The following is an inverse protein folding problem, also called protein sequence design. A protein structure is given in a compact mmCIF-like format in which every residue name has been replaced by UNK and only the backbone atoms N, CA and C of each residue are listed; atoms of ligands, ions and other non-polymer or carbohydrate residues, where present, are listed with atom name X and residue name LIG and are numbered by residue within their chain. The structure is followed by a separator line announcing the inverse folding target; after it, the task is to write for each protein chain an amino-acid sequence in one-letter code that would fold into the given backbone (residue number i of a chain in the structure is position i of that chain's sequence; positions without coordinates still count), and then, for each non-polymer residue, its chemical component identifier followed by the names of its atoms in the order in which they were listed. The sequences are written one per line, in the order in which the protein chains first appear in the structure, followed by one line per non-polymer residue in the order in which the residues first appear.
data_IF_976503813466
#
_entry.id   IF_976503813466
#
_cell.length_a   1.000
_cell.length_b   1.000
_cell.length_c   1.000
_cell.angle_alpha   90.00
_cell.angle_beta   90.00
_cell.angle_gamma   90.00
#
_symmetry.space_group_name_H-M   'P 1'
#
loop_
_entity.id
_entity.type
_entity.pdbx_description
1 polymer ?
#
# COMPACT_ATOMS: atom_id res chain seq x y z
N UNK A 1 5.62 -10.82 7.36
CA UNK A 1 6.71 -10.86 6.79
C UNK A 1 8.17 -11.44 6.58
N UNK A 2 8.82 -11.37 7.39
CA UNK A 2 9.81 -12.08 7.65
C UNK A 2 9.80 -13.73 7.04
N UNK A 3 9.04 -14.76 8.20
CA UNK A 3 8.31 -15.94 7.57
C UNK A 3 8.31 -16.24 6.34
N UNK A 4 7.22 -15.14 5.38
CA UNK A 4 6.88 -15.42 4.42
C UNK A 4 8.40 -15.10 3.47
N UNK A 5 8.56 -14.12 3.42
CA UNK A 5 10.03 -13.60 2.68
C UNK A 5 11.01 -14.92 2.51
N UNK A 6 11.57 -15.85 3.93
CA UNK A 6 12.44 -16.89 3.88
C UNK A 6 11.67 -18.04 3.56
N UNK A 7 10.52 -18.50 3.35
CA UNK A 7 9.90 -19.73 3.27
C UNK A 7 8.94 -19.60 1.66
N UNK A 8 8.93 -18.42 0.89
CA UNK A 8 8.34 -18.03 -0.11
C UNK A 8 6.94 -18.45 -0.27
N UNK A 9 6.95 -18.16 1.08
CA UNK A 9 4.55 -17.74 1.28
C UNK A 9 4.36 -16.68 0.72
N UNK A 10 3.33 -16.05 0.12
CA UNK A 10 2.82 -14.57 -0.08
C UNK A 10 2.36 -14.24 1.05
N UNK A 11 1.82 -12.84 1.29
CA UNK A 11 1.60 -12.33 2.14
C UNK A 11 0.74 -10.99 1.98
N UNK A 12 -0.26 -10.67 2.65
CA UNK A 12 -0.96 -9.54 1.88
C UNK A 12 -1.51 -8.97 3.04
N UNK A 13 -1.56 -7.81 3.82
CA UNK A 13 -1.91 -6.88 4.91
C UNK A 13 -2.58 -6.05 4.26
N UNK A 14 -3.28 -5.46 5.38
CA UNK A 14 -3.87 -3.90 5.38
C UNK A 14 -3.99 -2.82 6.17
N UNK A 15 -2.55 -2.87 6.63
CA UNK A 15 -1.97 -2.24 7.43
C UNK A 15 -1.80 -0.48 7.29
N UNK A 16 -2.05 0.55 8.29
CA UNK A 16 -1.79 1.54 7.73
C UNK A 16 -0.52 2.33 7.95
N UNK A 17 0.27 1.35 8.62
CA UNK A 17 1.77 1.87 9.47
C UNK A 17 3.13 1.93 8.20
N UNK A 18 2.93 2.82 7.51
CA UNK A 18 3.81 3.31 6.26
C UNK A 18 5.21 3.24 6.87
N UNK A 19 5.63 3.73 7.43
CA UNK A 19 7.07 3.52 8.43
C UNK A 19 7.17 2.20 8.69
N UNK A 20 6.77 1.21 9.61
CA UNK A 20 6.91 -0.22 9.49
C UNK A 20 6.88 -0.61 8.08
N UNK A 21 6.05 -0.66 7.29
CA UNK A 21 6.22 -1.11 5.74
C UNK A 21 7.50 -0.76 5.25
N UNK A 22 7.75 0.35 5.12
CA UNK A 22 9.51 0.96 4.67
C UNK A 22 10.35 0.14 5.08
N UNK A 23 10.41 -0.33 6.74
CA UNK A 23 11.49 -0.84 7.47
C UNK A 23 11.31 -2.45 7.18
N UNK A 24 10.28 -2.99 6.66
CA UNK A 24 9.78 -4.43 6.37
C UNK A 24 10.41 -4.74 4.55
N UNK A 25 10.17 -3.88 3.95
CA UNK A 25 10.37 -3.37 2.32
C UNK A 25 12.23 -3.35 2.56
N UNK A 26 13.04 -2.70 2.94
CA UNK A 26 14.58 -2.68 3.22
C UNK A 26 15.05 -3.76 3.66
N UNK A 27 14.61 -4.55 4.49
CA UNK A 27 14.61 -5.56 5.60
C UNK A 27 14.56 -6.75 4.33
N UNK A 28 13.47 -6.98 3.84
CA UNK A 28 12.92 -8.42 3.11
C UNK A 28 12.71 -8.55 1.91
N UNK A 29 12.84 -6.90 0.70
CA UNK A 29 11.93 -6.90 -0.11
C UNK A 29 13.57 -8.01 -0.91
N UNK A 30 14.80 -8.06 -0.52
CA UNK A 30 15.65 -8.97 -1.56
C UNK A 30 15.46 -10.44 -1.41
N UNK A 31 15.09 -10.88 0.09
CA UNK A 31 15.06 -12.29 0.47
C UNK A 31 13.43 -12.88 -0.32
N UNK A 32 12.81 -11.87 -0.65
CA UNK A 32 11.42 -12.59 -0.93
C UNK A 32 11.13 -12.56 -2.27
N UNK A 33 12.00 -11.81 -2.92
CA UNK A 33 12.78 -12.07 -4.36
C UNK A 33 13.37 -12.93 -4.62
N UNK A 34 14.03 -13.54 -4.03
CA UNK A 34 14.67 -14.95 -4.06
C UNK A 34 13.77 -15.80 -3.52
N UNK A 35 12.95 -16.20 -2.79
CA UNK A 35 12.73 -17.10 -2.52
C UNK A 35 11.47 -17.10 -3.12
N UNK A 36 11.17 -16.01 -4.26
CA UNK A 36 9.81 -16.26 -4.91
C UNK A 36 8.18 -15.47 -4.02
N UNK A 37 8.75 -14.89 -2.86
CA UNK A 37 7.60 -14.84 -2.41
C UNK A 37 7.17 -13.25 -2.37
N UNK A 38 5.74 -13.30 -2.89
CA UNK A 38 5.26 -11.98 -3.13
C UNK A 38 4.80 -11.31 -2.03
N UNK A 39 4.66 -10.25 -1.62
CA UNK A 39 4.53 -9.09 -0.51
C UNK A 39 4.02 -7.92 -0.57
N UNK A 40 2.67 -8.21 -0.31
CA UNK A 40 1.53 -7.04 -0.77
C UNK A 40 1.41 -5.79 0.78
N UNK A 41 2.09 -4.87 0.98
CA UNK A 41 1.41 -4.13 2.22
C UNK A 41 0.03 -3.16 1.71
N UNK A 42 -0.84 -2.56 2.79
CA UNK A 42 -1.27 -1.47 2.28
C UNK A 42 -2.80 -1.77 1.40
N UNK A 43 -3.28 -3.11 1.26
CA UNK A 43 -4.05 -3.92 0.71
C UNK A 43 -5.73 -3.69 1.37
N UNK A 44 -5.68 -2.50 1.50
CA UNK A 44 -6.93 -2.20 2.15
C UNK A 44 -8.33 -1.29 1.38
N UNK A 45 -9.31 -1.44 1.39
CA UNK A 45 -10.74 -0.86 0.61
C UNK A 45 -10.15 0.44 -0.03
N UNK A 46 -9.37 1.60 0.38
CA UNK A 46 -9.08 2.55 0.18
C UNK A 46 -7.51 2.43 -1.02
N UNK A 47 -6.96 1.24 -1.13
CA UNK A 47 -5.57 1.10 -2.02
C UNK A 47 -6.13 0.30 -3.08
N UNK A 48 -6.16 -1.02 -3.26
CA UNK A 48 -6.34 -1.86 -3.71
C UNK A 48 -6.88 -1.71 -5.47
N UNK A 49 -8.47 -1.25 -5.03
CA UNK A 49 -9.15 -0.58 -6.14
C UNK A 49 -9.00 0.34 -6.98
N UNK A 50 -8.10 1.56 -6.21
CA UNK A 50 -7.80 2.79 -6.86
C UNK A 50 -6.44 2.76 -7.26
N UNK A 51 -5.37 1.97 -6.78
CA UNK A 51 -4.91 1.20 -7.49
C UNK A 51 -4.48 0.89 -9.05
N UNK A 52 -5.38 -0.37 -8.85
CA UNK A 52 -6.02 -1.00 -10.21
C UNK A 52 -6.91 0.01 -11.21
N UNK A 53 -7.43 0.82 -10.19
CA UNK A 53 -8.26 1.71 -11.28
C UNK A 53 -7.23 2.93 -11.93
N UNK A 54 -6.22 3.66 -11.22
CA UNK A 54 -5.26 3.98 -12.13
C UNK A 54 -4.35 3.07 -13.19
N UNK A 55 -3.71 2.13 -12.64
CA UNK A 55 -3.53 1.09 -14.00
C UNK A 55 -4.04 0.89 -14.88
N UNK A 56 -5.79 0.85 -14.91
CA UNK A 56 -6.27 0.53 -15.84
C UNK A 56 -6.80 1.16 -16.76
N UNK A 57 -7.30 2.34 -16.18
CA UNK A 57 -6.86 4.29 -17.49
C UNK A 57 -5.60 4.43 -17.72
N UNK A 58 -4.48 4.39 -17.10
CA UNK A 58 -3.58 4.78 -17.50
C UNK A 58 -3.51 4.10 -18.93
N UNK A 59 -3.29 2.19 -18.80
CA UNK A 59 -3.33 1.37 -19.89
C UNK A 59 -4.38 1.80 -21.19
N UNK A 60 -5.73 2.26 -21.00
CA UNK A 60 -6.82 2.29 -21.39
C UNK A 60 -5.90 3.72 -22.50
N UNK A 61 -5.79 4.56 -21.88
CA UNK A 61 -5.37 6.16 -22.72
C UNK A 61 -4.14 5.89 -23.25
N UNK A 62 -3.35 4.87 -23.05
CA UNK A 62 -1.94 4.83 -24.03
C UNK A 62 -2.38 4.23 -24.86
N UNK A 63 -3.50 2.77 -25.20
CA UNK A 63 -3.42 2.26 -26.08
C UNK A 63 -5.08 2.72 -26.65
N UNK A 64 -5.99 3.63 -26.45
CA UNK A 64 -7.04 4.75 -27.24
C UNK A 64 -6.44 5.54 -27.75
N UNK A 65 -5.92 6.51 -26.92
CA UNK A 65 -5.40 8.15 -27.00
C UNK A 65 -4.24 8.47 -27.30
N UNK A 66 -3.47 7.26 -27.06
CA UNK A 66 -1.39 7.73 -27.10
C UNK A 66 -1.10 9.09 -26.13
N UNK A 67 -2.23 9.10 -25.12
CA UNK A 67 -1.89 10.18 -24.16
C UNK A 67 -1.52 9.93 -23.02
N UNK A 68 -0.84 10.13 -21.68
CA UNK A 68 -0.21 10.09 -20.27
C UNK A 68 -1.21 10.38 -19.35
N UNK A 69 -1.37 9.56 -18.50
CA UNK A 69 -2.49 9.93 -17.90
C UNK A 69 -1.77 11.21 -16.74
N UNK A 70 -2.70 12.09 -16.11
CA UNK A 70 -1.73 13.29 -15.50
C UNK A 70 -2.57 13.14 -14.34
N UNK A 71 -4.04 12.95 -13.54
CA UNK A 71 -4.22 13.10 -12.38
C UNK A 71 -5.41 12.08 -12.43
N UNK A 72 -5.71 11.15 -11.60
CA UNK A 72 -6.98 10.59 -11.20
C UNK A 72 -7.26 11.41 -9.36
N UNK A 73 -8.51 11.24 -9.18
CA UNK A 73 -9.56 11.36 -8.39
C UNK A 73 -9.84 10.22 -7.84
N UNK A 74 -9.91 9.73 -6.39
CA UNK A 74 -10.38 8.86 -6.33
C UNK A 74 -11.48 9.12 -5.10
N UNK A 75 -12.81 8.57 -5.21
CA UNK A 75 -13.68 9.10 -4.06
C UNK A 75 -14.40 8.37 -3.73
N UNK A 76 -14.57 7.79 -2.40
CA UNK A 76 -15.58 6.66 -2.04
C UNK A 76 -16.47 6.93 -0.42
N UNK A 77 -17.41 6.21 -0.49
CA UNK A 77 -18.55 6.48 0.82
C UNK A 77 -17.88 5.35 1.59
N UNK A 78 -17.00 5.72 2.80
CA UNK A 78 -16.92 4.71 3.94
C UNK A 78 -17.84 4.78 4.91
N UNK A 79 -18.79 3.38 4.95
CA UNK A 79 -19.39 3.01 6.04
C UNK A 79 -19.62 1.48 7.10
N UNK A 80 -17.97 2.27 7.83
CA UNK A 80 -17.40 1.37 8.49
C UNK A 80 -16.54 2.51 9.85
N UNK A 81 -16.73 1.24 10.88
CA UNK A 81 -16.38 2.06 11.92
C UNK A 81 -14.70 1.99 12.09
N UNK A 82 -14.08 3.28 12.57
CA UNK A 82 -12.77 3.24 12.88
C UNK A 82 -12.22 1.79 14.20
N UNK A 83 -11.04 0.74 13.52
CA UNK A 83 -11.04 0.32 14.70
C UNK A 83 -9.74 0.69 16.08
N UNK A 84 -9.96 0.65 16.98
CA UNK A 84 -9.26 1.15 17.98
C UNK A 84 -7.66 1.27 17.51
N UNK A 85 -7.36 0.34 16.87
CA UNK A 85 -5.90 -0.35 16.47
C UNK A 85 -5.42 1.28 15.58
N UNK A 86 -6.89 1.66 14.53
CA UNK A 86 -6.82 3.11 13.69
C UNK A 86 -6.46 4.09 14.23
N UNK A 87 -7.17 4.41 15.63
CA UNK A 87 -7.39 5.41 16.23
C UNK A 87 -5.63 6.12 17.14
N UNK A 88 -5.84 4.51 17.02
CA UNK A 88 -4.17 4.62 17.76
C UNK A 88 -3.06 5.15 16.80
N UNK A 89 -3.06 4.15 15.48
CA UNK A 89 -1.94 4.73 14.97
C UNK A 89 -2.68 6.33 14.03
N UNK A 90 -3.35 6.62 14.10
CA UNK A 90 -3.79 8.02 13.57
C UNK A 90 -3.50 9.41 14.65
N UNK A 91 -3.65 8.44 16.34
CA UNK A 91 -3.09 9.33 16.76
C UNK A 91 -1.15 9.86 17.22
N UNK A 92 -0.39 8.53 16.45
CA UNK A 92 0.68 8.13 16.66
C UNK A 92 1.22 9.42 15.51
N UNK A 93 0.60 9.76 14.27
CA UNK A 93 0.86 10.29 13.19
C UNK A 93 0.93 12.10 13.63
N UNK A 94 -0.37 12.29 14.44
CA UNK A 94 -0.75 13.42 15.19
C UNK A 94 0.52 13.79 15.82
N UNK A 95 0.79 13.10 16.70
CA UNK A 95 1.88 12.80 17.99
C UNK A 95 3.22 12.99 17.68
N UNK A 96 3.12 13.18 15.81
CA UNK A 96 4.59 13.31 15.51
C UNK A 96 5.40 12.29 15.62
N UNK A 97 5.28 10.93 16.32
CA UNK A 97 5.88 9.81 16.29
C UNK A 97 6.01 8.97 15.15
N UNK A 98 5.46 9.18 14.48
CA UNK A 98 5.41 8.54 13.13
C UNK A 98 5.50 9.65 11.79
N UNK A 99 6.05 9.40 11.22
CA UNK A 99 6.17 10.64 10.25
C UNK A 99 4.60 10.59 9.33
N UNK A 100 4.17 12.11 8.96
CA UNK A 100 3.16 11.73 8.05
C UNK A 100 3.85 11.23 6.66
N UNK A 101 2.65 10.05 5.97
CA UNK A 101 3.28 9.86 5.05
C UNK A 101 3.35 10.63 3.99
N UNK A 102 4.98 10.84 3.54
CA UNK A 102 5.75 12.18 2.66
C UNK A 102 6.28 11.42 1.69
N UNK A 103 6.69 10.23 2.10
CA UNK A 103 6.59 9.05 0.79
C UNK A 103 6.81 7.86 1.39
N UNK A 104 5.83 7.29 0.85
CA UNK A 104 6.34 5.36 0.86
C UNK A 104 6.94 5.43 0.04
N UNK A 105 7.89 5.65 -0.50
CA UNK A 105 9.33 4.97 -1.17
C UNK A 105 10.27 5.42 -1.30
#
# INVERSE_FOLDING_TARGET
VEFCAKFGTHYADITAETDWVRTMMLKWQNTARHSGAKILSLCGNDSVPWDLTVYQMTRKLEEEAKEDLVQVTCIDEFASSVSGGTVLSMGLVIDGKVSPATDPF
#
